data_IF_801261501650
#
_entry.id   IF_801261501650
#
_cell.length_a   1.000
_cell.length_b   1.000
_cell.length_c   1.000
_cell.angle_alpha   90.00
_cell.angle_beta   90.00
_cell.angle_gamma   90.00
#
_symmetry.space_group_name_H-M   'P 1'
#
loop_
_entity.id
_entity.type
_entity.pdbx_description
1 polymer ?
#
# COMPACT_ATOMS: atom_id res chain seq x y z
N UNK A 1 -46.13 -12.83 -16.44
CA UNK A 1 -45.03 -12.41 -16.01
C UNK A 1 -44.68 -10.76 -15.91
N UNK A 2 -44.82 -10.33 -14.94
CA UNK A 2 -44.61 -8.49 -14.71
C UNK A 2 -43.49 -8.33 -15.18
N UNK A 3 -43.83 -7.52 -16.42
CA UNK A 3 -42.29 -6.84 -17.19
C UNK A 3 -41.94 -6.21 -16.41
N UNK A 4 -40.43 -6.42 -15.82
CA UNK A 4 -39.94 -5.18 -14.67
C UNK A 4 -39.48 -3.86 -15.20
N UNK A 5 -40.16 -2.98 -15.41
CA UNK A 5 -39.90 -1.99 -16.02
C UNK A 5 -39.15 -0.92 -15.74
N UNK A 6 -37.91 -0.85 -15.54
CA UNK A 6 -36.78 0.23 -14.58
C UNK A 6 -37.09 1.37 -15.38
N UNK A 7 -37.18 2.96 -14.77
CA UNK A 7 -37.27 3.67 -15.24
C UNK A 7 -35.79 4.37 -15.83
N UNK A 8 -35.75 5.16 -16.80
CA UNK A 8 -34.39 5.30 -17.52
C UNK A 8 -33.60 6.25 -16.43
N UNK A 9 -34.75 6.79 -15.92
CA UNK A 9 -33.74 7.56 -14.87
C UNK A 9 -33.11 6.56 -13.77
N UNK A 10 -34.00 5.71 -13.08
CA UNK A 10 -33.28 4.92 -12.10
C UNK A 10 -32.06 4.01 -13.01
N UNK A 11 -32.15 3.63 -14.07
CA UNK A 11 -31.30 3.08 -14.95
C UNK A 11 -29.65 3.89 -14.81
N UNK A 12 -29.91 5.23 -15.07
CA UNK A 12 -28.92 6.37 -15.10
C UNK A 12 -27.91 6.19 -13.42
N UNK A 13 -29.12 6.39 -12.38
CA UNK A 13 -28.66 6.18 -11.02
C UNK A 13 -27.91 5.32 -10.38
N UNK A 14 -28.76 3.95 -11.03
CA UNK A 14 -27.67 2.84 -11.17
C UNK A 14 -26.21 1.99 -11.82
N UNK A 15 -25.82 2.92 -12.73
CA UNK A 15 -25.03 3.27 -13.35
C UNK A 15 -24.28 4.11 -12.88
N UNK A 16 -24.70 5.35 -13.03
CA UNK A 16 -23.74 5.89 -12.46
C UNK A 16 -23.38 5.79 -10.73
N UNK A 17 -23.96 4.80 -10.21
CA UNK A 17 -23.67 4.52 -8.77
C UNK A 17 -22.45 3.38 -8.53
N UNK A 18 -22.72 2.56 -9.69
CA UNK A 18 -21.87 1.36 -10.32
C UNK A 18 -20.39 2.23 -11.31
N UNK A 19 -20.55 3.31 -11.52
CA UNK A 19 -19.05 3.85 -12.20
C UNK A 19 -18.37 4.58 -11.08
N UNK A 20 -19.01 4.83 -10.09
CA UNK A 20 -18.65 5.20 -8.67
C UNK A 20 -18.12 4.47 -7.65
N UNK A 21 -18.85 3.44 -7.57
CA UNK A 21 -18.18 2.22 -6.89
C UNK A 21 -16.79 1.49 -7.75
N UNK A 22 -17.06 1.23 -8.85
CA UNK A 22 -16.29 0.92 -9.56
C UNK A 22 -15.18 1.48 -9.61
N UNK A 23 -14.75 3.27 -9.07
CA UNK A 23 -13.84 4.49 -9.10
C UNK A 23 -13.18 3.88 -7.67
N UNK A 24 -14.01 3.81 -7.02
CA UNK A 24 -13.68 4.02 -5.20
C UNK A 24 -13.29 2.71 -4.76
N UNK A 25 -13.30 1.60 -5.49
CA UNK A 25 -13.37 0.20 -4.90
C UNK A 25 -12.24 -0.71 -6.11
N UNK A 26 -11.17 0.53 -6.67
CA UNK A 26 -10.54 0.02 -7.86
C UNK A 26 -9.11 -0.49 -6.95
N UNK A 27 -8.67 -1.79 -7.03
CA UNK A 27 -7.41 -1.95 -6.79
C UNK A 27 -6.36 -1.21 -7.39
N UNK A 28 -5.56 -0.60 -5.70
CA UNK A 28 -3.77 -0.32 -6.35
C UNK A 28 -3.18 -1.18 -7.09
N UNK A 29 -2.76 -1.15 -8.43
CA UNK A 29 -1.91 -1.83 -8.90
C UNK A 29 -0.45 -1.37 -8.26
N UNK A 30 -0.01 -2.24 -7.54
CA UNK A 30 1.73 -1.39 -7.24
C UNK A 30 2.98 -1.91 -8.05
N UNK A 31 2.35 -2.83 -9.14
CA UNK A 31 2.86 -3.41 -10.12
C UNK A 31 3.22 -1.95 -10.89
N UNK A 32 2.25 -1.26 -11.54
CA UNK A 32 1.94 0.08 -12.36
C UNK A 32 2.67 0.76 -11.64
N UNK A 33 2.52 0.92 -10.15
CA UNK A 33 3.26 2.08 -9.73
C UNK A 33 5.49 1.75 -9.71
N UNK A 34 5.58 1.03 -9.59
CA UNK A 34 6.82 0.16 -9.70
C UNK A 34 7.58 0.20 -10.82
N UNK A 35 6.66 0.36 -11.62
CA UNK A 35 7.18 0.11 -13.30
C UNK A 35 7.50 1.86 -13.90
N UNK A 36 6.42 2.82 -13.41
CA UNK A 36 6.87 4.08 -13.61
C UNK A 36 7.67 4.59 -12.52
N UNK A 37 8.66 3.73 -11.72
CA UNK A 37 9.66 4.27 -10.95
C UNK A 37 10.80 4.05 -11.32
N UNK A 38 12.18 4.74 -11.29
CA UNK A 38 13.68 4.27 -11.51
C UNK A 38 14.27 4.47 -10.19
N UNK A 39 13.90 4.71 -8.88
CA UNK A 39 14.35 5.04 -7.38
C UNK A 39 13.39 4.73 -6.77
N UNK A 40 14.59 3.80 -5.46
CA UNK A 40 13.67 2.77 -4.56
C UNK A 40 14.28 3.51 -3.16
N UNK A 41 14.02 3.69 -2.17
CA UNK A 41 13.83 3.51 -0.43
C UNK A 41 13.66 2.35 0.03
N UNK A 42 13.73 1.72 0.97
CA UNK A 42 13.50 0.82 2.14
C UNK A 42 14.30 1.40 3.31
N UNK A 43 13.62 1.74 4.35
CA UNK A 43 13.32 2.22 5.64
C UNK A 43 12.85 1.25 6.37
N UNK A 44 13.57 0.52 7.09
CA UNK A 44 13.10 -0.03 8.59
C UNK A 44 13.22 0.36 9.51
N UNK A 45 12.18 0.59 10.57
CA UNK A 45 12.14 1.59 11.53
C UNK A 45 11.57 0.72 13.08
N UNK A 46 11.86 0.90 13.65
CA UNK A 46 11.13 0.26 15.45
C UNK A 46 10.59 1.56 15.55
N UNK A 47 9.16 1.67 16.04
CA UNK A 47 8.15 2.37 16.88
C UNK A 47 8.07 2.20 18.22
N UNK A 48 8.89 2.47 19.39
CA UNK A 48 8.49 1.99 20.71
C UNK A 48 7.38 2.99 21.06
N UNK A 49 7.39 4.03 21.11
CA UNK A 49 6.09 4.98 21.57
C UNK A 49 5.84 6.05 20.51
N UNK A 50 4.56 6.99 20.85
CA UNK A 50 3.93 7.54 20.31
C UNK A 50 5.40 8.43 19.73
N UNK A 51 5.87 9.28 18.78
CA UNK A 51 6.71 10.14 18.95
C UNK A 51 7.97 10.12 19.30
N UNK A 52 8.28 8.48 19.48
CA UNK A 52 9.87 8.04 19.56
C UNK A 52 10.20 6.88 18.42
N UNK A 53 11.07 7.11 17.72
CA UNK A 53 11.77 6.17 16.72
C UNK A 53 13.15 5.99 17.56
N UNK A 54 13.41 4.50 17.90
CA UNK A 54 14.25 4.03 18.75
C UNK A 54 15.36 4.01 17.77
N UNK A 55 15.27 2.58 16.75
CA UNK A 55 16.20 2.20 15.69
C UNK A 55 15.57 2.77 14.45
N UNK A 56 16.35 3.54 12.97
CA UNK A 56 15.92 3.58 11.80
C UNK A 56 17.33 3.17 11.38
N UNK A 57 17.18 2.21 10.35
CA UNK A 57 18.01 1.83 9.15
C UNK A 57 17.07 2.29 7.76
N UNK A 58 18.21 3.09 7.48
CA UNK A 58 18.10 3.35 5.78
C UNK A 58 18.62 2.69 4.78
N UNK A 59 17.72 1.78 3.89
CA UNK A 59 18.96 1.28 2.88
C UNK A 59 18.33 1.91 1.10
N UNK A 60 19.33 2.74 0.43
CA UNK A 60 19.04 3.23 -0.78
C UNK A 60 18.76 1.65 -1.72
N UNK A 61 18.01 1.76 -2.40
CA UNK A 61 17.88 0.67 -3.11
C UNK A 61 17.92 1.72 -4.50
N UNK A 62 18.99 1.08 -5.12
CA UNK A 62 19.53 1.34 -6.49
C UNK A 62 18.62 0.53 -7.38
N UNK A 63 18.37 1.38 -8.92
CA UNK A 63 17.65 1.00 -9.59
C UNK A 63 18.49 -0.81 -10.03
N UNK A 64 19.32 -0.39 -10.22
CA UNK A 64 20.35 -1.86 -10.82
C UNK A 64 21.08 -2.58 -9.36
N UNK A 65 20.32 -2.62 -8.39
CA UNK A 65 20.16 -3.45 -7.24
C UNK A 65 19.65 -4.53 -7.59
N UNK A 66 20.07 -5.86 -6.85
CA UNK A 66 19.12 -6.49 -7.02
C UNK A 66 17.98 -6.75 -5.88
N UNK A 67 17.94 -6.00 -4.37
CA UNK A 67 17.65 -5.57 -3.64
C UNK A 67 16.25 -4.87 -4.21
N UNK A 68 16.74 -4.31 -4.98
CA UNK A 68 15.53 -3.29 -5.57
C UNK A 68 14.67 -4.15 -6.91
N UNK A 69 15.51 -5.08 -7.91
CA UNK A 69 14.64 -5.60 -7.89
C UNK A 69 13.54 -6.72 -7.61
N UNK A 70 14.46 -7.25 -6.59
CA UNK A 70 13.53 -8.32 -6.00
C UNK A 70 12.22 -7.43 -4.74
N UNK A 71 12.26 -6.54 -4.47
CA UNK A 71 11.48 -5.89 -3.83
C UNK A 71 10.40 -4.95 -5.32
N UNK A 72 10.79 -4.67 -6.16
CA UNK A 72 9.94 -4.25 -7.07
C UNK A 72 9.34 -5.63 -7.75
N UNK A 73 9.81 -6.91 -7.87
CA UNK A 73 8.75 -8.43 -8.09
C UNK A 73 8.16 -8.46 -7.12
N UNK A 74 8.62 -8.62 -5.47
CA UNK A 74 7.66 -8.92 -4.58
C UNK A 74 5.89 -7.62 -4.74
N UNK A 75 6.61 -6.09 -4.81
CA UNK A 75 5.34 -5.68 -4.43
C UNK A 75 4.56 -6.03 -5.93
N UNK A 76 5.34 -5.91 -7.33
CA UNK A 76 4.69 -6.52 -8.14
C UNK A 76 3.35 -7.27 -7.99
N UNK A 77 3.22 -8.53 -7.22
CA UNK A 77 2.57 -9.37 -6.76
C UNK A 77 1.78 -9.21 -5.78
N UNK A 78 1.80 -7.98 -4.99
CA UNK A 78 1.04 -7.54 -3.89
C UNK A 78 -0.24 -6.31 -4.66
N UNK A 79 -1.45 -6.64 -4.11
CA UNK A 79 -2.64 -6.00 -4.64
C UNK A 79 -3.15 -5.00 -3.51
N UNK A 80 -3.55 -3.63 -3.39
CA UNK A 80 -4.16 -3.00 -2.46
C UNK A 80 -5.07 -2.45 -2.74
N UNK A 81 -6.06 -2.21 -1.73
CA UNK A 81 -7.19 -1.48 -2.07
C UNK A 81 -7.78 -0.54 -0.76
N UNK A 82 -7.74 0.89 -1.09
CA UNK A 82 -8.02 1.43 -0.17
C UNK A 82 -9.04 1.07 0.59
N UNK A 83 -9.45 1.73 2.15
CA UNK A 83 -9.91 1.31 3.03
C UNK A 83 -11.17 2.87 3.16
N UNK A 84 -12.07 2.53 2.94
CA UNK A 84 -13.08 3.87 2.86
C UNK A 84 -13.74 4.45 4.04
N UNK A 85 -13.30 4.03 5.19
CA UNK A 85 -13.64 4.26 6.25
C UNK A 85 -12.69 4.30 7.48
N UNK A 86 -11.26 4.79 6.86
CA UNK A 86 -10.53 4.97 7.95
C UNK A 86 -9.34 6.08 7.46
N UNK A 87 -9.27 7.11 8.20
CA UNK A 87 -8.72 8.54 8.01
C UNK A 87 -6.76 7.70 8.38
N UNK A 88 -5.91 8.12 8.33
CA UNK A 88 -4.67 8.28 8.36
C UNK A 88 -3.79 9.18 10.35
N UNK A 89 -5.12 9.73 10.06
CA UNK A 89 -4.96 10.82 11.97
C UNK A 89 -5.46 9.82 12.69
N UNK A 90 -6.73 8.84 12.20
CA UNK A 90 -6.98 8.13 13.77
C UNK A 90 -6.45 6.55 13.95
N UNK A 91 -5.45 6.90 13.62
CA UNK A 91 -4.58 5.36 13.63
C UNK A 91 -3.81 5.92 15.02
N UNK A 92 -3.63 4.17 15.49
CA UNK A 92 -2.89 4.31 17.11
C UNK A 92 -2.31 2.69 16.69
N UNK A 93 -1.32 2.13 17.30
CA UNK A 93 -0.73 0.90 17.16
C UNK A 93 -1.50 0.67 19.07
N UNK A 94 -2.07 -0.25 19.23
CA UNK A 94 -2.89 -0.85 20.24
C UNK A 94 -1.48 -1.59 20.73
N UNK A 95 -0.30 -2.07 19.85
CA UNK A 95 0.54 -2.73 20.94
C UNK A 95 1.59 -2.07 20.50
N UNK A 96 2.84 -2.20 21.37
CA UNK A 96 4.14 -0.94 21.17
C UNK A 96 5.45 -2.60 21.83
N UNK A 97 6.23 -2.50 21.62
CA UNK A 97 6.80 -1.90 20.38
C UNK A 97 6.41 -2.33 19.11
N UNK A 98 6.31 -1.49 17.68
CA UNK A 98 6.01 -1.98 16.99
C UNK A 98 6.99 -1.70 15.48
N UNK A 99 6.84 -2.19 14.54
CA UNK A 99 8.22 -2.62 13.83
C UNK A 99 7.73 -2.65 12.36
N UNK A 100 8.29 -1.33 11.71
CA UNK A 100 7.67 -0.82 10.02
C UNK A 100 8.78 -1.32 9.01
N UNK A 101 8.36 -1.31 7.88
CA UNK A 101 9.01 -1.07 6.73
C UNK A 101 8.60 0.09 5.91
N UNK A 102 9.21 1.19 5.91
CA UNK A 102 8.39 1.83 4.44
C UNK A 102 9.39 1.49 3.04
N UNK A 103 8.79 1.74 1.90
CA UNK A 103 8.92 1.33 0.97
C UNK A 103 8.74 2.48 0.16
N UNK A 104 9.61 3.17 -0.52
CA UNK A 104 9.44 4.60 -1.30
C UNK A 104 9.51 4.65 -2.67
N UNK A 105 9.17 5.11 -3.61
CA UNK A 105 9.83 4.87 -4.97
C UNK A 105 9.98 6.06 -5.84
N UNK A 106 10.30 6.41 -6.33
CA UNK A 106 10.25 7.97 -7.08
C UNK A 106 10.75 7.66 -8.70
N UNK A 107 10.19 8.06 -9.62
CA UNK A 107 10.53 8.65 -10.67
C UNK A 107 11.88 9.41 -11.30
N UNK A 108 12.46 9.56 -12.36
CA UNK A 108 13.97 10.32 -12.86
C UNK A 108 13.92 11.75 -12.37
N UNK A 109 12.74 12.11 -11.92
CA UNK A 109 12.06 14.02 -11.75
C UNK A 109 11.79 14.29 -10.70
N UNK A 110 12.38 12.34 -10.02
CA UNK A 110 12.43 13.00 -8.43
C UNK A 110 10.71 12.96 -7.42
N UNK A 111 9.75 12.32 -8.92
CA UNK A 111 8.31 12.54 -8.22
C UNK A 111 8.03 11.28 -7.71
N UNK A 112 7.88 11.48 -6.32
CA UNK A 112 7.42 10.04 -5.51
C UNK A 112 6.23 9.56 -6.30
N UNK A 113 6.54 8.54 -6.79
CA UNK A 113 5.14 7.36 -7.05
C UNK A 113 4.23 7.09 -6.47
N UNK A 114 4.70 6.41 -4.91
CA UNK A 114 4.17 6.01 -4.16
C UNK A 114 4.98 5.76 -2.37
N UNK A 115 4.30 5.74 -1.54
CA UNK A 115 5.08 5.25 0.35
C UNK A 115 4.18 4.22 0.27
N UNK A 116 4.86 3.40 0.63
CA UNK A 116 4.26 1.64 0.95
C UNK A 116 4.74 1.48 2.17
N UNK A 117 4.33 2.15 3.67
CA UNK A 117 4.32 1.30 4.63
C UNK A 117 3.58 -0.01 5.85
N UNK A 118 4.70 -0.56 5.73
CA UNK A 118 3.68 -1.82 6.37
C UNK A 118 4.42 -2.46 8.00
N UNK A 119 3.52 -2.39 8.52
CA UNK A 119 3.67 -2.15 10.32
C UNK A 119 3.90 -3.73 10.52
N UNK A 120 4.67 -4.46 11.48
CA UNK A 120 4.57 -6.02 12.03
C UNK A 120 2.83 -6.28 12.57
N UNK A 121 2.23 -5.75 12.60
CA UNK A 121 1.01 -5.46 13.17
C UNK A 121 -0.03 -5.85 12.04
N UNK A 122 0.23 -5.77 11.20
CA UNK A 122 -0.72 -6.42 9.98
C UNK A 122 -1.63 -5.36 9.46
N UNK A 123 -0.92 -4.14 9.84
CA UNK A 123 -1.52 -2.94 9.29
C UNK A 123 -0.86 -2.36 7.84
N UNK A 124 -1.23 -1.81 7.17
CA UNK A 124 -1.05 -1.26 5.94
C UNK A 124 -1.38 0.17 5.38
N UNK A 125 -0.10 1.20 5.10
CA UNK A 125 -0.65 2.36 4.34
C UNK A 125 -0.05 2.93 2.86
N UNK A 126 -1.08 3.11 2.15
CA UNK A 126 -0.34 3.72 0.71
C UNK A 126 -0.58 5.61 0.09
N UNK A 127 0.39 6.04 0.19
CA UNK A 127 0.33 6.95 0.11
C UNK A 127 -0.39 8.36 1.31
N UNK A 128 -0.33 8.14 2.44
CA UNK A 128 -0.75 8.59 3.85
C UNK A 128 -2.48 7.72 3.57
N UNK A 129 -2.95 6.47 3.20
CA UNK A 129 -4.32 6.28 3.29
C UNK A 129 -4.20 4.31 3.44
N UNK A 130 -5.37 3.85 4.24
CA UNK A 130 -5.25 2.77 5.02
C UNK A 130 -5.78 1.83 3.43
N UNK A 131 -4.91 0.72 3.42
CA UNK A 131 -4.59 -0.23 2.49
C UNK A 131 -5.31 -1.90 3.12
N UNK A 132 -6.13 -2.17 2.61
CA UNK A 132 -6.01 -4.05 2.54
C UNK A 132 -4.73 -4.31 1.82
N UNK A 133 -4.15 -5.21 2.25
CA UNK A 133 -3.41 -5.81 1.34
C UNK A 133 -3.79 -7.69 0.82
N UNK A 134 -3.61 -7.61 -0.30
CA UNK A 134 -4.09 -8.90 -0.78
C UNK A 134 -2.61 -9.28 -1.48
N UNK A 135 -1.60 -10.19 -0.69
CA UNK A 135 -0.35 -11.36 -1.09
C UNK A 135 -0.71 -12.48 -1.16
N UNK A 136 0.53 -12.80 -2.29
CA UNK A 136 -0.06 -14.29 -2.34
C UNK A 136 0.52 -15.62 -1.18
N UNK A 137 1.74 -14.80 -0.35
CA UNK A 137 2.05 -15.60 0.95
C UNK A 137 1.17 -14.87 1.97
N UNK A 138 -0.07 -14.51 1.85
CA UNK A 138 -1.28 -14.08 2.88
C UNK A 138 -1.11 -12.53 3.12
N UNK A 139 -1.43 -11.63 4.44
CA UNK A 139 -1.89 -10.61 4.25
C UNK A 139 -0.82 -9.44 4.34
N UNK A 140 -0.62 -8.44 4.98
CA UNK A 140 0.30 -7.29 5.46
C UNK A 140 1.28 -7.79 6.04
N UNK A 141 0.93 -8.40 7.37
CA UNK A 141 1.70 -9.08 8.19
C UNK A 141 2.99 -10.15 7.06
N UNK A 142 2.67 -10.94 6.75
CA UNK A 142 3.88 -11.67 5.96
C UNK A 142 4.11 -10.67 5.00
N UNK A 143 3.72 -9.90 4.64
CA UNK A 143 4.25 -8.79 3.63
C UNK A 143 5.63 -7.74 3.99
N UNK A 144 5.03 -8.00 5.59
CA UNK A 144 5.99 -7.08 5.98
C UNK A 144 7.57 -7.90 6.74
N UNK A 145 7.48 -9.09 7.23
CA UNK A 145 8.45 -9.96 7.02
C UNK A 145 9.09 -10.37 5.65
N UNK A 146 8.70 -10.86 4.72
CA UNK A 146 9.59 -10.51 3.48
C UNK A 146 10.20 -9.06 3.30
N UNK A 147 9.52 -8.07 3.71
CA UNK A 147 9.97 -6.67 3.27
C UNK A 147 11.23 -6.45 4.47
N UNK A 148 10.72 -6.54 5.56
CA UNK A 148 12.06 -6.67 6.66
C UNK A 148 13.14 -7.68 6.41
N UNK A 149 13.01 -8.65 5.89
CA UNK A 149 13.92 -9.54 5.10
C UNK A 149 14.74 -9.08 4.27
N UNK A 150 14.04 -8.47 3.32
CA UNK A 150 15.40 -7.38 2.22
C UNK A 150 16.05 -6.16 2.72
N UNK A 151 15.80 -5.33 3.89
CA UNK A 151 16.07 -4.54 4.29
C UNK A 151 17.26 -4.93 5.69
N UNK A 152 17.98 -6.05 5.42
CA UNK A 152 19.12 -6.27 6.47
C UNK A 152 20.42 -6.79 5.62
#
# INVERSE_FOLDING_TARGET
MKSFHIPRTALFFILFALAAFAVLYRPIDLKALVRASSQGTLRTEEVAHFGSTNDMDYHLLSMDSEEFQQTAELLSTVSCRKKLNQNYSAYTHDTFPVQSVTVSFYDDAENQKFLLTVYSDGVCILNSAFVSVKYPGGGAAQLYEQLAGMGK
#
